data_IF_115708810645
#
_entry.id   IF_115708810645
#
_cell.length_a   1.000
_cell.length_b   1.000
_cell.length_c   1.000
_cell.angle_alpha   90.00
_cell.angle_beta   90.00
_cell.angle_gamma   90.00
#
_symmetry.space_group_name_H-M   'P 1'
#
loop_
_entity.id
_entity.type
_entity.pdbx_description
1 polymer ?
#
# COMPACT_ATOMS: atom_id res chain seq x y z
N UNK A 1 -12.65 29.87 17.20
CA UNK A 1 -12.31 28.49 16.80
C UNK A 1 -10.74 28.26 15.97
N UNK A 2 -9.73 27.54 16.43
CA UNK A 2 -8.55 27.95 15.78
C UNK A 2 -8.58 26.83 14.64
N UNK A 3 -8.97 27.44 13.62
CA UNK A 3 -8.84 26.61 12.26
C UNK A 3 -7.29 26.28 12.36
N UNK A 4 -6.60 24.88 12.03
CA UNK A 4 -5.14 24.34 11.68
C UNK A 4 -4.54 24.90 10.29
N UNK A 5 -4.09 26.15 9.86
CA UNK A 5 -3.84 25.77 8.51
C UNK A 5 -3.03 24.80 8.25
N UNK A 6 -3.64 24.70 6.80
CA UNK A 6 -3.03 23.23 5.99
C UNK A 6 -1.79 23.58 5.59
N UNK A 7 -0.49 23.23 5.87
CA UNK A 7 1.07 23.13 5.02
C UNK A 7 1.66 21.86 5.10
N UNK A 8 2.51 21.88 4.58
CA UNK A 8 3.39 20.68 4.47
C UNK A 8 4.04 20.21 5.99
N UNK A 9 3.75 20.75 6.81
CA UNK A 9 4.54 20.34 8.30
C UNK A 9 3.06 19.28 8.87
N UNK A 10 2.06 19.77 8.22
CA UNK A 10 0.95 18.57 9.15
C UNK A 10 0.18 18.57 8.30
N UNK A 11 0.21 18.29 6.68
CA UNK A 11 -0.35 17.47 5.87
C UNK A 11 0.25 16.87 4.67
N UNK A 12 -0.37 15.58 4.24
CA UNK A 12 1.00 14.92 2.84
C UNK A 12 -0.52 14.43 2.15
N UNK A 13 -0.55 15.00 1.08
CA UNK A 13 -1.34 14.41 0.15
C UNK A 13 -1.19 13.23 -0.72
N UNK A 14 -1.54 11.67 -0.94
CA UNK A 14 -1.76 10.72 -2.37
C UNK A 14 -2.25 11.20 -2.15
N UNK A 15 -2.17 10.99 -3.85
CA UNK A 15 -3.14 10.86 -5.22
C UNK A 15 -2.87 11.21 -6.32
N UNK A 16 -3.61 9.94 -7.61
CA UNK A 16 -3.62 10.12 -8.54
C UNK A 16 -2.66 11.54 -9.55
N UNK A 17 -1.85 11.03 -9.93
CA UNK A 17 -0.28 11.93 -10.91
C UNK A 17 -1.94 13.18 -11.80
N UNK A 18 -2.09 14.24 -11.59
CA UNK A 18 -2.62 15.24 -12.69
C UNK A 18 -4.20 15.58 -11.78
N UNK A 19 -4.59 14.59 -10.95
CA UNK A 19 -5.68 14.96 -9.96
C UNK A 19 -5.80 16.64 -9.60
N UNK A 20 -7.01 17.09 -9.03
CA UNK A 20 -7.33 18.05 -8.06
C UNK A 20 -6.65 18.34 -7.11
N UNK A 21 -6.61 17.52 -6.58
CA UNK A 21 -5.77 17.10 -5.13
C UNK A 21 -4.27 17.42 -5.27
N UNK A 22 -3.76 17.29 -6.11
CA UNK A 22 -2.01 16.96 -6.91
C UNK A 22 -2.04 18.66 -7.26
N UNK A 23 -2.78 18.89 -7.92
CA UNK A 23 -3.19 20.95 -8.30
C UNK A 23 -3.19 21.34 -6.65
N UNK A 24 -3.96 21.19 -6.04
CA UNK A 24 -4.39 21.55 -5.11
C UNK A 24 -2.81 21.46 -3.76
N UNK A 25 -2.27 20.79 -3.62
CA UNK A 25 -0.80 20.77 -3.24
C UNK A 25 0.13 21.07 -3.95
N UNK A 26 0.51 21.05 -4.90
CA UNK A 26 1.17 22.71 -5.67
C UNK A 26 1.18 23.58 -5.45
N UNK A 27 0.05 24.02 -5.80
CA UNK A 27 -0.69 25.81 -5.54
C UNK A 27 -0.59 25.79 -3.83
N UNK A 28 -0.38 24.76 -2.88
CA UNK A 28 -0.09 25.45 -1.65
C UNK A 28 0.81 24.60 -1.08
N UNK A 29 1.91 24.46 -1.56
CA UNK A 29 3.27 23.69 -1.05
C UNK A 29 3.42 22.88 -0.14
N UNK A 30 2.15 22.06 -0.67
CA UNK A 30 1.47 20.41 0.50
C UNK A 30 2.23 19.90 -0.60
N UNK A 31 3.06 18.57 0.68
CA UNK A 31 3.97 17.79 -0.05
C UNK A 31 2.58 16.62 -0.95
N UNK A 32 3.22 16.12 -1.94
CA UNK A 32 2.62 14.81 -2.60
C UNK A 32 3.07 13.81 -2.98
N UNK A 33 2.63 12.42 -3.02
CA UNK A 33 2.96 11.63 -3.48
C UNK A 33 2.13 11.00 -4.42
N UNK A 34 2.33 10.83 -5.53
CA UNK A 34 1.89 10.01 -6.81
C UNK A 34 1.62 8.53 -6.46
N UNK A 35 -0.10 8.39 -6.29
CA UNK A 35 -0.34 6.73 -6.25
C UNK A 35 -0.31 6.28 -7.92
N UNK A 36 -0.21 5.50 -7.77
CA UNK A 36 0.34 4.79 -9.23
C UNK A 36 -0.69 4.27 -10.15
N UNK A 37 -1.30 4.34 -11.22
CA UNK A 37 -3.00 4.27 -11.62
C UNK A 37 -3.20 3.22 -11.65
N UNK A 38 -2.05 1.80 -11.53
CA UNK A 38 -2.53 0.44 -12.03
C UNK A 38 -2.86 -0.51 -10.86
N UNK A 39 -2.76 0.48 -8.97
CA UNK A 39 -2.84 -0.10 -7.82
C UNK A 39 -4.15 -0.02 -7.03
N UNK A 40 -5.01 -0.99 -7.23
CA UNK A 40 -6.38 -0.67 -7.00
C UNK A 40 -6.41 -0.71 -5.16
N UNK A 41 -7.01 0.16 -4.51
CA UNK A 41 -7.07 0.27 -3.23
C UNK A 41 -7.09 -1.29 -2.24
N UNK A 42 -7.30 -2.68 -2.33
CA UNK A 42 -7.28 -3.68 -2.28
C UNK A 42 -5.99 -4.19 -1.67
N UNK A 43 -5.08 -3.70 -3.24
CA UNK A 43 -3.46 -4.12 -3.25
C UNK A 43 -2.61 -2.71 -3.22
N UNK A 44 -3.16 -1.84 -2.62
CA UNK A 44 -1.90 -0.33 -2.37
C UNK A 44 -2.04 -1.01 -0.80
N UNK A 45 -1.57 -2.09 -0.17
CA UNK A 45 -1.06 -1.82 1.59
C UNK A 45 0.78 -1.45 0.99
N UNK A 46 1.12 -2.05 0.30
CA UNK A 46 2.57 -1.76 -0.24
C UNK A 46 2.90 -0.48 -1.41
N UNK A 47 2.20 -0.23 -1.61
CA UNK A 47 2.65 0.72 -2.02
C UNK A 47 2.51 2.33 -1.31
N UNK A 48 2.56 3.64 -2.22
CA UNK A 48 2.50 5.03 -1.36
C UNK A 48 1.11 5.15 -0.19
N UNK A 49 0.08 4.53 -0.92
CA UNK A 49 -1.11 4.65 -0.12
C UNK A 49 -1.44 3.72 1.44
N UNK A 50 -0.35 2.59 1.26
CA UNK A 50 -0.36 2.10 2.66
C UNK A 50 1.25 3.02 3.43
N UNK A 51 2.43 2.65 2.62
CA UNK A 51 3.77 2.66 3.05
C UNK A 51 3.91 3.98 3.77
N UNK A 52 3.26 5.43 3.21
CA UNK A 52 3.61 6.76 3.61
C UNK A 52 2.87 6.76 5.24
N UNK A 53 1.25 6.06 5.44
CA UNK A 53 0.83 6.62 6.78
C UNK A 53 1.70 5.35 7.62
N UNK A 54 2.54 4.64 7.06
CA UNK A 54 3.01 3.59 8.14
C UNK A 54 4.08 3.96 8.55
N UNK A 55 5.02 5.04 7.60
CA UNK A 55 6.26 5.49 7.91
C UNK A 55 6.21 6.44 8.75
N UNK A 56 4.79 7.43 8.77
CA UNK A 56 4.54 9.03 9.66
C UNK A 56 4.29 8.04 10.86
N UNK A 57 4.08 6.89 11.29
CA UNK A 57 3.24 6.66 12.48
C UNK A 57 4.59 5.89 12.70
N UNK A 58 5.68 5.56 12.34
CA UNK A 58 7.50 5.16 13.11
C UNK A 58 7.65 3.78 12.33
N UNK A 59 6.94 3.33 11.66
CA UNK A 59 6.90 1.78 11.02
C UNK A 59 8.46 1.14 10.64
N UNK A 60 9.03 0.72 10.67
CA UNK A 60 10.58 0.51 9.72
C UNK A 60 10.06 -0.37 8.44
N UNK A 61 10.11 0.51 7.32
CA UNK A 61 9.10 0.16 6.25
C UNK A 61 10.62 -0.93 5.09
N UNK A 62 11.55 -0.36 5.53
CA UNK A 62 12.58 -1.60 4.83
C UNK A 62 12.57 -2.61 5.31
N UNK A 63 12.59 -3.18 6.79
CA UNK A 63 12.27 -4.08 7.59
C UNK A 63 10.88 -5.02 7.19
N UNK A 64 9.87 -4.28 6.83
CA UNK A 64 8.37 -4.71 6.07
C UNK A 64 8.56 -5.14 4.79
N UNK A 65 9.53 -4.10 4.06
CA UNK A 65 9.35 -4.72 2.37
C UNK A 65 10.36 -5.90 2.74
N UNK A 66 11.74 -5.90 3.24
CA UNK A 66 12.41 -7.20 3.62
C UNK A 66 11.41 -8.49 3.71
N UNK A 67 10.79 -8.06 4.62
CA UNK A 67 9.97 -9.03 4.68
C UNK A 67 9.25 -9.99 3.56
N UNK A 68 8.45 -8.67 2.91
CA UNK A 68 7.65 -9.09 1.20
C UNK A 68 8.32 -9.85 0.61
N UNK A 69 9.96 -9.10 0.64
CA UNK A 69 10.76 -9.62 -0.39
C UNK A 69 11.28 -11.26 0.14
N UNK A 70 11.14 -11.50 1.35
CA UNK A 70 11.81 -12.81 1.88
C UNK A 70 10.44 -14.10 1.39
N UNK A 71 9.87 -13.73 1.37
CA UNK A 71 7.99 -14.69 1.55
C UNK A 71 8.19 -14.64 0.09
N UNK A 72 8.15 -13.79 -0.92
CA UNK A 72 8.07 -13.72 -2.73
C UNK A 72 9.35 -14.64 -3.07
N UNK A 73 10.63 -14.40 -2.71
CA UNK A 73 11.57 -14.86 -3.25
C UNK A 73 11.71 -16.55 -2.42
N UNK A 74 11.05 -16.82 -1.63
CA UNK A 74 10.94 -18.24 -0.80
C UNK A 74 9.79 -19.04 -2.15
N UNK A 75 8.28 -18.32 -2.04
CA UNK A 75 7.81 -18.11 -2.98
C UNK A 75 8.12 -18.88 -4.44
N UNK A 76 8.80 -18.37 -4.85
CA UNK A 76 9.50 -18.27 -6.60
C UNK A 76 10.30 -19.52 -6.30
N UNK A 77 11.16 -19.51 -5.48
CA UNK A 77 12.15 -20.64 -5.24
C UNK A 77 11.26 -21.90 -5.12
N UNK A 78 10.31 -22.34 -4.62
CA UNK A 78 9.27 -23.36 -4.01
C UNK A 78 9.77 -23.76 -2.83
N UNK A 79 10.39 -22.99 -1.77
CA UNK A 79 10.32 -23.26 -0.96
C UNK A 79 9.59 -23.21 0.33
N UNK A 80 10.20 -22.87 1.68
CA UNK A 80 8.92 -22.20 2.97
C UNK A 80 7.86 -22.28 2.36
N UNK A 81 7.59 -21.22 2.15
CA UNK A 81 6.48 -20.16 2.08
C UNK A 81 5.29 -20.61 1.03
N UNK A 82 6.13 -21.50 -0.03
CA UNK A 82 5.47 -21.83 -1.30
C UNK A 82 4.04 -23.29 -1.22
N UNK A 83 4.31 -23.99 -0.44
CA UNK A 83 3.69 -25.32 0.21
C UNK A 83 2.30 -24.15 0.81
N UNK A 84 2.36 -23.36 2.01
CA UNK A 84 1.05 -22.54 2.57
C UNK A 84 0.52 -21.81 1.93
N UNK A 85 1.22 -21.47 0.94
CA UNK A 85 0.37 -20.44 0.02
C UNK A 85 -0.38 -21.25 -1.29
N UNK A 86 0.27 -22.21 -2.06
CA UNK A 86 -0.84 -23.12 -2.82
C UNK A 86 -1.67 -23.97 -2.15
N UNK A 87 -1.70 -24.26 -0.84
CA UNK A 87 -2.50 -25.17 -0.25
C UNK A 87 -3.79 -24.32 -0.26
N UNK A 88 -3.34 -22.69 0.42
CA UNK A 88 -4.66 -22.15 0.73
C UNK A 88 -5.16 -21.46 -0.75
N UNK A 89 -4.59 -21.30 -1.65
CA UNK A 89 -5.16 -20.91 -3.04
C UNK A 89 -5.98 -22.46 -3.62
N UNK A 90 -5.39 -23.06 -3.68
CA UNK A 90 -6.24 -24.81 -3.76
C UNK A 90 -7.56 -24.55 -3.21
N UNK A 91 -7.64 -24.40 -1.90
CA UNK A 91 -8.66 -24.97 -0.52
C UNK A 91 -9.61 -23.69 -1.06
N UNK A 92 -9.52 -22.53 -1.86
CA UNK A 92 -10.16 -21.75 -1.76
C UNK A 92 -10.63 -21.83 -3.28
N UNK A 93 -10.10 -22.40 -4.16
CA UNK A 93 -10.72 -22.67 -5.37
C UNK A 93 -11.42 -23.77 -5.44
N UNK A 94 -11.45 -24.84 -4.64
CA UNK A 94 -11.73 -26.23 -4.48
C UNK A 94 -13.68 -25.32 -3.47
N UNK A 95 -13.22 -25.25 -2.81
CA UNK A 95 -14.39 -24.47 -2.38
C UNK A 95 -15.35 -23.09 -2.59
N UNK A 96 -15.44 -22.72 -3.79
CA UNK A 96 -15.73 -21.35 -3.97
C UNK A 96 -16.76 -20.98 -3.72
N UNK A 97 -18.21 -22.52 -4.30
CA UNK A 97 -19.19 -22.46 -3.77
C UNK A 97 -19.88 -22.02 -2.36
N UNK A 98 -18.85 -21.97 -1.59
CA UNK A 98 -19.32 -22.63 -0.08
C UNK A 98 -18.90 -20.84 0.75
N UNK A 99 -17.92 -20.18 -0.45
CA UNK A 99 -17.55 -18.89 0.03
C UNK A 99 -17.94 -17.63 -0.90
N UNK A 100 -18.55 -16.59 -0.14
CA UNK A 100 -18.45 -15.32 -1.56
C UNK A 100 -17.28 -15.08 -1.43
N UNK A 101 -16.74 -14.92 -2.44
CA UNK A 101 -15.17 -14.31 -3.10
C UNK A 101 -15.34 -13.23 -3.97
#
# INVERSE_FOLDING_TARGET
>A
SSLVEIDSSNCTIISESGSDLTKFANDNNIKAFDLAENVGGRFSVFSVAGLVPLAMVGVDIDNLLNGCRRVADSFFAQENYYKPIIRKARFLVENKSRFNI
#
